data_IF_080369379085
#
_entry.id   IF_080369379085
#
_cell.length_a   1.000
_cell.length_b   1.000
_cell.length_c   1.000
_cell.angle_alpha   90.00
_cell.angle_beta   90.00
_cell.angle_gamma   90.00
#
_symmetry.space_group_name_H-M   'P 1'
#
loop_
_entity.id
_entity.type
_entity.pdbx_description
1 polymer ?
#
# COMPACT_ATOMS: atom_id res chain seq x y z
N UNK A 1 21.93 44.96 11.76
CA UNK A 1 22.52 44.27 10.91
C UNK A 1 21.01 43.35 11.22
N UNK A 2 19.96 43.06 10.34
CA UNK A 2 19.24 42.27 9.97
C UNK A 2 19.70 41.27 9.59
N UNK A 3 19.37 39.75 9.84
CA UNK A 3 19.07 38.59 9.33
C UNK A 3 18.01 38.76 8.03
N UNK A 4 18.09 38.53 6.66
CA UNK A 4 16.52 38.66 6.11
C UNK A 4 15.89 37.10 6.56
N UNK A 5 14.80 37.09 6.58
CA UNK A 5 13.84 36.03 7.08
C UNK A 5 13.94 34.91 5.62
N UNK A 6 14.42 33.78 5.88
CA UNK A 6 14.57 32.56 5.20
C UNK A 6 12.82 32.83 4.46
N UNK A 7 12.90 32.79 3.45
CA UNK A 7 11.71 32.95 2.75
C UNK A 7 10.96 31.21 2.24
N UNK A 8 10.02 30.44 2.92
CA UNK A 8 10.37 29.13 3.30
C UNK A 8 9.05 29.12 1.84
N UNK A 9 9.81 27.88 0.97
CA UNK A 9 9.35 27.82 -0.05
C UNK A 9 8.08 27.33 0.20
N UNK A 10 6.67 27.53 -1.06
CA UNK A 10 5.40 27.74 -0.95
C UNK A 10 5.13 26.37 -0.91
N UNK A 11 4.80 25.59 0.00
CA UNK A 11 4.12 24.00 0.02
C UNK A 11 3.67 24.07 -1.00
N UNK A 12 3.39 23.51 -1.88
CA UNK A 12 2.61 22.55 -3.19
C UNK A 12 1.54 21.70 -2.63
N UNK A 13 0.24 22.37 -2.81
CA UNK A 13 -0.86 21.55 -2.32
C UNK A 13 -0.40 20.10 -2.99
N UNK A 14 -0.55 19.18 -1.99
CA UNK A 14 -0.73 17.20 -2.43
C UNK A 14 -2.19 17.15 -3.07
N UNK A 15 -1.83 16.92 -4.36
CA UNK A 15 -3.20 16.10 -5.37
C UNK A 15 -2.80 14.78 -5.91
N UNK A 16 -4.22 13.89 -5.64
CA UNK A 16 -3.99 13.22 -6.70
C UNK A 16 -3.99 12.97 -7.62
N UNK A 17 -4.14 12.39 -8.39
CA UNK A 17 -3.44 11.68 -10.16
C UNK A 17 -5.24 11.38 -10.19
N UNK A 18 -5.84 11.84 -11.34
CA UNK A 18 -6.91 11.60 -11.94
C UNK A 18 -7.43 10.26 -11.99
N UNK A 19 -8.61 10.28 -11.20
CA UNK A 19 -9.45 8.58 -10.51
C UNK A 19 -9.88 7.85 -11.95
N UNK A 20 -9.56 8.02 -13.29
CA UNK A 20 -9.85 7.21 -14.50
C UNK A 20 -8.69 6.73 -14.64
N UNK A 21 -7.33 6.82 -14.46
CA UNK A 21 -6.02 6.78 -14.57
C UNK A 21 -5.79 5.38 -13.44
N UNK A 22 -4.75 4.30 -13.81
CA UNK A 22 -4.18 3.39 -12.71
C UNK A 22 -3.65 3.90 -11.90
N UNK A 23 -2.60 5.18 -11.51
CA UNK A 23 -2.40 5.71 -10.55
C UNK A 23 -2.91 5.98 -9.88
N UNK A 24 -4.48 7.19 -9.93
CA UNK A 24 -5.13 7.49 -9.40
C UNK A 24 -6.32 6.59 -8.68
N UNK A 25 -6.36 5.31 -9.08
CA UNK A 25 -7.16 4.04 -8.40
C UNK A 25 -6.45 3.70 -7.32
N UNK A 26 -5.41 3.58 -7.60
CA UNK A 26 -4.37 2.96 -6.55
C UNK A 26 -3.80 3.68 -5.45
N UNK A 27 -3.82 5.02 -5.65
CA UNK A 27 -4.04 6.11 -4.71
C UNK A 27 -4.70 5.86 -3.87
N UNK A 28 -5.63 6.22 -4.44
CA UNK A 28 -7.69 5.82 -3.29
C UNK A 28 -7.24 4.34 -3.01
N UNK A 29 -7.09 3.53 -3.88
CA UNK A 29 -6.91 2.40 -3.14
C UNK A 29 -5.67 2.48 -1.71
N UNK A 30 -5.18 2.75 -1.58
CA UNK A 30 -3.70 2.23 -0.67
C UNK A 30 -4.46 3.58 0.73
N UNK A 31 -4.74 4.76 0.48
CA UNK A 31 -5.20 5.39 1.33
C UNK A 31 -6.47 5.06 1.62
N UNK A 32 -7.44 4.49 1.61
CA UNK A 32 -8.50 3.88 2.28
C UNK A 32 -8.64 1.89 2.54
N UNK A 33 -7.23 1.57 1.96
CA UNK A 33 -6.95 0.45 2.59
C UNK A 33 -6.02 0.36 3.52
N UNK A 34 -5.06 0.99 3.55
CA UNK A 34 -3.84 1.29 4.83
C UNK A 34 -4.46 1.51 6.08
N UNK A 35 -4.07 1.50 6.87
CA UNK A 35 -4.14 2.07 8.37
C UNK A 35 -3.19 3.76 7.97
N UNK A 36 -4.02 4.59 8.78
CA UNK A 36 -3.77 5.92 8.66
C UNK A 36 -3.15 6.22 9.96
N UNK A 37 -2.04 7.46 9.84
CA UNK A 37 -1.57 7.88 10.61
C UNK A 37 -1.86 8.05 11.94
N UNK A 38 -3.66 8.30 12.35
CA UNK A 38 -4.90 8.45 13.43
C UNK A 38 -4.86 7.48 14.14
N UNK A 39 -4.29 5.81 13.42
CA UNK A 39 -4.27 4.59 14.38
C UNK A 39 -3.04 4.37 15.31
N UNK A 40 -2.82 5.28 16.49
CA UNK A 40 -1.63 5.59 16.93
C UNK A 40 -1.81 3.75 17.75
N UNK A 41 -0.09 3.27 17.20
CA UNK A 41 0.60 1.89 17.79
C UNK A 41 0.41 0.84 17.13
N UNK A 42 -0.21 1.39 15.90
CA UNK A 42 -0.52 0.44 14.26
C UNK A 42 -0.05 0.80 13.81
N UNK A 43 0.02 2.15 13.12
CA UNK A 43 0.92 2.82 12.19
C UNK A 43 2.17 3.19 12.17
N UNK A 44 2.67 2.84 11.36
CA UNK A 44 4.38 3.01 10.98
C UNK A 44 4.62 3.78 9.90
N UNK A 45 5.43 4.56 9.90
CA UNK A 45 5.43 5.08 8.72
C UNK A 45 7.16 4.92 7.92
N UNK A 46 7.77 4.49 8.78
CA UNK A 46 8.64 3.13 8.53
C UNK A 46 8.91 2.49 7.59
N UNK A 47 7.55 2.08 7.94
CA UNK A 47 6.90 0.32 6.52
C UNK A 47 5.57 0.68 5.92
N UNK A 48 5.42 2.36 6.29
CA UNK A 48 4.15 2.54 4.46
C UNK A 48 4.25 2.37 3.59
N UNK A 49 5.20 3.02 2.87
CA UNK A 49 5.88 3.12 1.73
C UNK A 49 5.96 1.45 1.31
N UNK A 50 6.46 0.98 1.53
CA UNK A 50 6.82 -1.01 1.87
C UNK A 50 5.57 -1.65 1.49
N UNK A 51 4.18 -1.51 2.96
CA UNK A 51 3.10 -1.94 2.42
C UNK A 51 2.84 -1.47 1.25
N UNK A 52 2.24 0.29 1.23
CA UNK A 52 1.68 0.27 -0.16
C UNK A 52 2.55 -0.32 -1.67
N UNK A 53 3.59 -0.29 -1.32
CA UNK A 53 4.24 -0.91 -2.97
C UNK A 53 3.75 -2.61 -2.83
N UNK A 54 3.56 -3.14 -1.85
CA UNK A 54 2.67 -5.03 -1.94
C UNK A 54 1.51 -5.17 -2.36
N UNK A 55 0.90 -3.57 -1.53
CA UNK A 55 -0.69 -3.81 -2.24
C UNK A 55 -0.61 -3.16 -3.93
N UNK A 56 0.69 -2.57 -4.40
CA UNK A 56 0.50 -2.79 -6.07
C UNK A 56 1.43 -3.91 -6.38
N UNK A 57 1.97 -4.17 -6.02
CA UNK A 57 2.35 -5.75 -6.54
C UNK A 57 1.49 -6.89 -6.26
N UNK A 58 0.11 -6.40 -5.16
CA UNK A 58 -0.97 -7.73 -5.56
C UNK A 58 -1.52 -6.97 -6.43
N UNK A 59 -1.85 -6.67 -7.19
CA UNK A 59 -2.63 -5.75 -7.76
C UNK A 59 -2.01 -6.15 -9.22
N UNK A 60 -1.21 -6.40 -9.80
CA UNK A 60 0.09 -6.47 -10.85
C UNK A 60 0.15 -7.88 -10.98
N UNK A 61 0.33 -8.33 -10.13
CA UNK A 61 0.08 -10.01 -9.45
C UNK A 61 -1.05 -10.59 -10.26
N UNK A 62 -1.93 -10.37 -9.98
CA UNK A 62 -3.63 -10.55 -10.06
C UNK A 62 -3.59 -10.40 -11.69
N UNK A 63 -3.50 -9.01 -12.43
CA UNK A 63 -3.48 -8.59 -13.24
C UNK A 63 -2.34 -9.83 -14.55
N UNK A 64 -1.64 -10.72 -14.40
CA UNK A 64 -1.36 -11.85 -14.80
C UNK A 64 -2.04 -12.72 -15.05
N UNK A 65 -2.68 -13.23 -13.72
CA UNK A 65 -3.99 -14.20 -13.95
C UNK A 65 -5.13 -13.85 -13.76
N UNK A 66 -5.87 -12.82 -14.57
CA UNK A 66 -7.01 -12.26 -13.73
C UNK A 66 -8.17 -12.80 -13.41
N UNK A 67 -8.61 -14.06 -14.17
CA UNK A 67 -9.28 -15.14 -14.33
C UNK A 67 -9.62 -15.50 -12.89
N UNK A 68 -7.84 -15.97 -12.08
CA UNK A 68 -8.15 -16.78 -10.59
C UNK A 68 -8.53 -15.45 -9.98
N UNK A 69 -8.56 -14.14 -10.17
CA UNK A 69 -9.07 -13.05 -8.42
C UNK A 69 -10.65 -12.49 -9.14
N UNK A 70 -11.31 -13.56 -10.03
CA UNK A 70 -12.91 -12.71 -10.19
C UNK A 70 -12.85 -11.80 -10.84
N UNK A 71 -11.69 -11.52 -11.44
CA UNK A 71 -11.57 -10.38 -12.35
C UNK A 71 -11.31 -10.71 -14.41
N UNK A 72 -11.76 -11.59 -14.36
CA UNK A 72 -11.69 -12.46 -15.60
C UNK A 72 -11.90 -11.23 -16.95
N UNK A 73 -10.79 -11.01 -17.86
CA UNK A 73 -10.85 -9.78 -18.94
C UNK A 73 -10.26 -8.42 -18.14
N UNK A 74 -9.55 -8.61 -17.01
CA UNK A 74 -9.09 -7.75 -17.02
C UNK A 74 -7.45 -6.77 -17.47
N UNK A 75 -7.43 -6.30 -18.37
CA UNK A 75 -6.27 -5.68 -18.99
C UNK A 75 -5.10 -4.43 -18.63
N UNK A 76 -5.84 -4.28 -17.31
CA UNK A 76 -5.37 -2.84 -16.80
C UNK A 76 -5.04 -2.74 -15.31
N UNK A 77 -4.58 -2.36 -13.84
CA UNK A 77 -4.87 -2.33 -12.57
C UNK A 77 -5.82 -2.07 -12.02
N UNK A 78 -6.50 -0.79 -13.05
CA UNK A 78 -7.77 0.16 -12.78
C UNK A 78 -8.87 -1.03 -13.07
N UNK A 79 -9.01 -2.00 -13.74
CA UNK A 79 -10.11 -2.89 -14.07
C UNK A 79 -9.58 -4.35 -12.89
N UNK A 80 -8.52 -4.30 -12.53
CA UNK A 80 -8.59 -5.20 -11.31
C UNK A 80 -8.90 -4.85 -10.02
N UNK A 81 -8.94 -3.84 -9.54
CA UNK A 81 -9.71 -2.76 -8.34
C UNK A 81 -10.95 -2.49 -8.39
N UNK A 82 -11.98 -2.34 -10.26
CA UNK A 82 -12.90 -2.50 -10.33
C UNK A 82 -13.66 -3.79 -10.55
N UNK A 83 -13.04 -4.66 -10.83
CA UNK A 83 -14.24 -5.75 -10.84
C UNK A 83 -13.55 -6.66 -9.89
N UNK A 84 -14.91 -8.22 -10.05
CA UNK A 84 -14.97 -8.75 -9.07
C UNK A 84 -14.93 -8.53 -7.42
N UNK A 85 -15.59 -7.81 -6.81
CA UNK A 85 -15.46 -6.85 -5.53
C UNK A 85 -14.66 -7.48 -4.81
N UNK A 86 -12.82 -7.60 -5.29
CA UNK A 86 -11.53 -7.34 -4.62
C UNK A 86 -11.67 -6.38 -3.56
N UNK A 87 -11.99 -5.32 -3.63
CA UNK A 87 -11.89 -4.43 -2.44
C UNK A 87 -13.14 -3.88 -2.66
N UNK A 88 -13.54 -4.01 -1.11
CA UNK A 88 -14.78 -3.84 -0.41
C UNK A 88 -14.77 -2.37 -0.97
N UNK A 89 -15.81 -1.73 -1.38
CA UNK A 89 -16.10 -0.29 -2.20
C UNK A 89 -16.06 0.10 -3.34
N UNK A 90 -15.11 -0.97 -3.88
CA UNK A 90 -14.33 -0.57 -5.29
C UNK A 90 -15.45 -0.42 -6.56
N UNK A 91 -16.12 -1.67 -6.32
CA UNK A 91 -17.41 -2.47 -7.56
C UNK A 91 -17.90 -1.40 -8.06
N UNK A 92 -17.71 -0.21 -7.83
CA UNK A 92 -18.46 1.52 -8.32
C UNK A 92 -17.60 2.36 -9.16
N UNK A 93 -16.19 1.99 -8.73
CA UNK A 93 -15.41 2.79 -8.96
C UNK A 93 -15.38 3.54 -10.30
N UNK A 94 -15.09 4.45 -10.79
CA UNK A 94 -14.25 6.07 -9.71
C UNK A 94 -15.30 6.51 -8.79
N UNK A 95 -17.21 5.79 -9.14
CA UNK A 95 -17.56 6.33 -7.51
C UNK A 95 -17.00 5.79 -6.42
N UNK A 96 -16.66 6.13 -5.56
CA UNK A 96 -16.64 5.76 -4.08
C UNK A 96 -18.02 5.48 -3.30
N UNK A 97 -18.20 4.78 -1.79
CA UNK A 97 -19.20 5.17 -1.35
C UNK A 97 -18.93 6.14 -0.43
N UNK A 98 -20.32 6.65 0.09
CA UNK A 98 -19.59 7.77 0.84
C UNK A 98 -19.30 8.14 2.04
N UNK A 99 -18.67 7.08 2.59
CA UNK A 99 -17.75 6.85 3.70
C UNK A 99 -16.54 7.09 3.86
N UNK A 100 -16.27 5.82 2.01
CA UNK A 100 -14.75 6.30 1.04
C UNK A 100 -14.54 7.54 1.55
N UNK A 101 -15.63 8.39 0.75
CA UNK A 101 -15.28 9.62 -0.11
C UNK A 101 -15.05 10.40 1.37
N UNK A 102 -15.90 10.32 1.95
CA UNK A 102 -15.50 11.19 3.44
C UNK A 102 -14.11 11.16 4.35
N UNK A 103 -13.47 9.65 3.74
CA UNK A 103 -12.32 9.20 4.68
C UNK A 103 -10.86 9.86 3.74
N UNK A 104 -11.31 9.91 2.00
CA UNK A 104 -9.97 10.09 1.46
C UNK A 104 -10.37 11.63 1.40
N UNK A 105 -11.33 12.37 1.52
CA UNK A 105 -11.25 13.95 1.83
C UNK A 105 -10.53 14.58 3.49
N UNK A 106 -10.79 13.87 4.32
CA UNK A 106 -10.38 14.23 5.64
C UNK A 106 -8.69 13.85 5.63
N UNK A 107 -8.59 12.82 4.96
CA UNK A 107 -6.89 12.46 4.48
C UNK A 107 -6.40 13.83 4.09
N UNK A 108 -6.93 14.12 2.59
CA UNK A 108 -5.89 15.13 2.15
C UNK A 108 -6.15 16.37 2.86
N UNK A 109 -7.32 16.83 3.61
CA UNK A 109 -7.72 17.69 4.41
C UNK A 109 -6.47 17.85 5.16
N UNK A 110 -6.35 17.34 5.88
CA UNK A 110 -5.14 16.95 7.18
C UNK A 110 -4.03 16.81 6.31
N UNK A 111 -3.66 16.52 5.52
CA UNK A 111 -2.41 16.48 4.19
C UNK A 111 -1.87 17.55 3.71
N UNK A 112 -2.76 18.81 3.64
CA UNK A 112 -2.68 19.89 2.90
C UNK A 112 -2.84 20.99 4.27
N UNK A 113 -3.06 20.52 5.39
CA UNK A 113 -3.20 21.82 6.62
C UNK A 113 -1.81 22.02 7.10
N UNK A 114 -1.01 23.00 6.90
CA UNK A 114 0.01 22.80 7.72
C UNK A 114 -0.61 23.10 9.50
N UNK A 115 -1.35 23.65 9.88
CA UNK A 115 -1.94 24.02 11.27
C UNK A 115 -2.44 22.92 11.86
N UNK A 116 -2.50 21.45 10.91
CA UNK A 116 -2.94 20.74 11.83
C UNK A 116 -1.42 19.63 12.72
N UNK A 117 -1.80 19.66 13.78
CA UNK A 117 -0.74 18.55 14.32
C UNK A 117 -0.68 17.41 13.58
N UNK A 118 -1.52 16.72 12.84
CA UNK A 118 -0.59 15.27 12.23
C UNK A 118 -0.16 15.32 10.72
N UNK A 119 -0.35 17.15 10.37
CA UNK A 119 -0.37 17.42 8.79
C UNK A 119 0.90 16.90 8.25
N UNK A 120 2.47 16.94 8.52
CA UNK A 120 3.44 15.78 8.64
C UNK A 120 3.08 14.56 8.18
N UNK A 121 2.72 13.43 9.10
CA UNK A 121 2.62 12.51 8.69
C UNK A 121 1.23 12.01 8.10
N UNK A 122 0.16 12.72 7.42
CA UNK A 122 -0.85 12.62 6.58
C UNK A 122 -0.07 12.68 5.18
N UNK A 123 0.52 14.25 5.38
CA UNK A 123 1.60 14.27 4.25
C UNK A 123 2.40 13.39 3.51
N UNK A 124 3.38 12.78 4.20
CA UNK A 124 3.85 11.57 4.18
C UNK A 124 2.90 10.50 3.94
N UNK A 125 1.86 9.90 4.70
CA UNK A 125 1.57 9.01 3.98
C UNK A 125 0.63 9.15 2.69
N UNK A 126 -0.06 9.96 1.96
CA UNK A 126 -0.54 10.70 0.97
C UNK A 126 0.48 10.52 0.18
N UNK A 127 2.48 10.86 0.33
CA UNK A 127 3.05 11.11 -1.02
C UNK A 127 3.67 9.69 -0.80
N UNK A 128 3.73 8.43 0.20
CA UNK A 128 3.77 7.48 0.10
C UNK A 128 3.28 6.90 -0.94
N UNK A 129 1.59 6.50 -0.80
CA UNK A 129 0.61 6.37 -2.15
C UNK A 129 0.65 6.74 -3.34
N UNK A 130 0.97 8.37 -3.60
CA UNK A 130 1.52 8.64 -4.86
C UNK A 130 2.89 8.44 -5.13
N UNK A 131 3.82 7.63 -4.59
CA UNK A 131 5.05 7.25 -4.67
C UNK A 131 4.95 5.68 -5.06
N UNK A 132 4.50 4.94 -4.21
CA UNK A 132 4.05 3.71 -4.77
C UNK A 132 3.06 3.43 -6.14
N UNK A 133 2.05 4.17 -6.38
CA UNK A 133 1.05 3.91 -7.59
C UNK A 133 1.74 3.87 -8.69
N UNK A 134 3.13 5.70 -8.80
CA UNK A 134 3.54 6.25 -10.00
C UNK A 134 4.97 6.13 -10.18
N UNK A 135 5.74 4.53 -9.14
CA UNK A 135 7.29 4.26 -9.78
C UNK A 135 7.09 3.73 -11.22
N UNK A 136 7.99 4.15 -11.49
CA UNK A 136 8.48 3.55 -13.02
C UNK A 136 8.66 2.29 -13.35
N UNK A 137 8.72 1.63 -12.00
CA UNK A 137 9.07 -0.24 -12.14
C UNK A 137 8.54 -0.97 -10.99
N UNK A 138 7.36 -1.68 -10.97
CA UNK A 138 6.57 -2.46 -10.40
C UNK A 138 8.28 -2.46 -9.10
N UNK A 139 7.86 -2.31 -7.79
CA UNK A 139 8.74 -2.32 -6.79
C UNK A 139 8.55 -3.94 -6.61
N UNK A 140 9.73 -4.63 -6.73
CA UNK A 140 9.82 -5.77 -6.61
C UNK A 140 10.54 -5.98 -4.97
N UNK A 141 9.56 -5.86 -3.98
CA UNK A 141 9.94 -6.03 -2.62
C UNK A 141 10.19 -7.77 -2.76
N UNK A 142 11.42 -7.66 -3.25
CA UNK A 142 12.28 -9.06 -4.02
C UNK A 142 12.13 -10.15 -3.13
N UNK A 143 11.92 -9.85 -1.39
CA UNK A 143 11.49 -10.95 -0.35
C UNK A 143 9.91 -11.79 -0.43
N UNK A 144 8.96 -11.03 -1.29
CA UNK A 144 7.78 -11.36 -1.44
C UNK A 144 7.43 -11.02 -2.92
N UNK A 145 7.99 -12.11 -3.94
CA UNK A 145 7.61 -11.61 -5.24
C UNK A 145 6.03 -12.35 -5.48
N UNK A 146 5.44 -13.18 -4.87
CA UNK A 146 3.94 -14.05 -5.24
C UNK A 146 3.03 -13.15 -4.46
N UNK A 147 3.30 -12.08 -3.97
CA UNK A 147 2.07 -11.67 -3.10
C UNK A 147 0.74 -11.43 -3.77
N UNK A 148 -0.36 -11.81 -3.36
CA UNK A 148 -1.32 -11.90 -4.29
C UNK A 148 -2.66 -11.43 -3.56
N UNK A 149 -2.80 -10.83 -2.03
CA UNK A 149 -3.51 -11.04 -1.29
C UNK A 149 -3.08 -9.98 -0.09
N UNK A 150 -3.91 -8.82 0.46
CA UNK A 150 -3.46 -8.41 1.78
C UNK A 150 -5.17 -8.14 2.48
N UNK A 151 -4.69 -7.62 3.61
CA UNK A 151 -5.95 -7.84 4.56
C UNK A 151 -5.72 -6.25 5.55
N UNK A 152 -6.87 -5.90 5.91
CA UNK A 152 -6.38 -4.68 6.73
C UNK A 152 -6.85 -5.43 8.34
N UNK A 153 -6.08 -5.45 8.98
CA UNK A 153 -5.97 -5.96 10.80
C UNK A 153 -7.77 -5.72 11.18
N UNK A 154 -8.16 -7.02 11.49
CA UNK A 154 -9.19 -7.27 11.74
C UNK A 154 -10.51 -7.44 10.94
N UNK A 155 -9.63 -7.55 9.75
CA UNK A 155 -10.44 -8.29 8.51
C UNK A 155 -10.18 -9.64 8.73
N UNK A 156 -11.30 -10.63 7.95
CA UNK A 156 -11.83 -12.02 7.76
C UNK A 156 -10.11 -12.57 7.12
N UNK A 157 -9.92 -14.04 7.26
CA UNK A 157 -9.08 -14.46 6.20
C UNK A 157 -9.36 -14.34 4.87
N UNK A 158 -8.91 -13.96 4.24
CA UNK A 158 -9.05 -14.33 2.49
C UNK A 158 -9.35 -15.59 1.86
N UNK A 159 -9.11 -16.74 3.24
CA UNK A 159 -9.54 -18.40 2.68
C UNK A 159 -8.55 -18.84 3.44
N UNK A 160 -8.23 -20.51 3.12
CA UNK A 160 -7.79 -21.45 4.13
C UNK A 160 -6.57 -21.99 2.98
N UNK A 161 -6.91 -21.35 1.85
CA UNK A 161 -5.40 -21.56 0.56
C UNK A 161 -4.27 -20.25 0.70
N UNK A 162 -4.60 -19.28 1.44
CA UNK A 162 -3.91 -18.13 1.74
C UNK A 162 -2.92 -18.58 2.94
N UNK A 163 -1.29 -18.12 2.83
CA UNK A 163 -0.42 -18.24 3.16
C UNK A 163 0.50 -16.82 3.61
N UNK A 164 0.32 -16.45 4.99
CA UNK A 164 0.84 -15.00 5.25
C UNK A 164 2.81 -15.33 5.32
N UNK A 165 2.65 -13.76 4.68
CA UNK A 165 3.94 -13.93 4.03
C UNK A 165 4.58 -12.53 5.19
N UNK A 166 3.40 -11.62 5.37
CA UNK A 166 4.20 -10.65 6.28
C UNK A 166 2.69 -9.38 7.04
N UNK A 167 3.25 -8.72 8.24
CA UNK A 167 3.00 -7.92 8.69
C UNK A 167 3.24 -6.77 8.91
N UNK A 168 3.11 -5.42 7.89
CA UNK A 168 3.52 -4.29 7.63
C UNK A 168 2.47 -2.87 7.82
N UNK A 169 2.80 -2.15 8.85
CA UNK A 169 1.95 -0.42 8.99
C UNK A 169 0.35 -1.46 9.51
N UNK A 170 0.21 -2.41 10.16
CA UNK A 170 -1.49 -3.12 10.29
C UNK A 170 -1.72 -3.48 8.70
N UNK A 171 -1.30 -3.48 8.00
CA UNK A 171 -1.79 -4.76 6.77
C UNK A 171 -0.79 -5.82 6.66
N UNK A 172 -1.65 -7.09 6.21
CA UNK A 172 -1.66 -8.34 6.21
C UNK A 172 -1.30 -8.82 5.26
N UNK A 173 -0.04 -9.63 4.22
CA UNK A 173 0.32 -9.65 2.80
C UNK A 173 0.41 -11.15 2.95
N UNK A 174 0.08 -11.93 2.10
CA UNK A 174 -0.67 -13.19 1.64
C UNK A 174 -0.09 -13.45 0.46
N UNK A 175 -0.06 -15.20 0.11
CA UNK A 175 0.37 -15.84 -1.19
C UNK A 175 -0.31 -16.77 -1.10
N UNK A 176 -0.54 -17.28 -2.34
CA UNK A 176 -1.25 -18.47 -2.63
C UNK A 176 -0.47 -19.66 -2.85
N UNK A 177 1.17 -18.92 -3.05
CA UNK A 177 1.88 -20.04 -2.87
C UNK A 177 2.61 -20.51 -1.70
N UNK A 178 2.85 -21.49 -0.86
CA UNK A 178 3.77 -21.59 -0.19
C UNK A 178 4.77 -21.13 0.10
N UNK A 179 5.14 -19.94 1.31
CA UNK A 179 6.50 -19.66 1.00
C UNK A 179 7.77 -20.56 1.69
N UNK A 180 8.85 -21.51 1.06
CA UNK A 180 9.26 -22.04 1.40
C UNK A 180 10.17 -21.85 3.11
N UNK A 181 10.26 -22.85 3.90
CA UNK A 181 10.39 -22.76 4.80
C UNK A 181 12.07 -21.94 4.95
N UNK A 182 12.50 -20.53 5.00
CA UNK A 182 13.52 -19.69 5.24
C UNK A 182 14.61 -21.11 5.30
N UNK A 183 15.56 -21.75 4.93
CA UNK A 183 16.55 -22.12 5.53
C UNK A 183 17.15 -21.48 6.17
N UNK A 184 17.20 -21.10 7.62
CA UNK A 184 17.95 -20.36 8.42
C UNK A 184 19.19 -21.10 8.33
N UNK A 185 20.16 -20.42 7.12
CA UNK A 185 21.59 -20.61 7.27
C UNK A 185 22.13 -19.77 8.15
N UNK A 186 21.63 -20.71 9.50
CA UNK A 186 22.59 -20.64 10.97
C UNK A 186 24.45 -20.93 10.31
N UNK A 187 24.77 -19.82 10.10
CA UNK A 187 25.98 -20.08 9.88
C UNK A 187 26.84 -21.03 11.19
N UNK A 188 26.75 -21.95 10.98
CA UNK A 188 27.61 -22.99 12.25
C UNK A 188 29.06 -22.54 11.84
N UNK A 189 29.59 -21.41 12.58
CA UNK A 189 31.19 -21.53 12.47
C UNK A 189 31.58 -22.72 12.91
N UNK A 190 32.14 -23.70 12.21
CA UNK A 190 33.34 -24.69 12.09
C UNK A 190 34.52 -24.32 12.64
N UNK A 191 34.51 -24.45 14.08
CA UNK A 191 35.86 -24.66 14.59
C UNK A 191 36.39 -25.66 14.20
N UNK A 192 37.27 -26.30 12.96
CA UNK A 192 37.59 -27.04 12.96
C UNK A 192 39.28 -27.45 13.08
N UNK A 193 39.60 -27.99 14.38
CA UNK A 193 41.21 -27.84 14.75
C UNK A 193 42.06 -28.49 13.63
N UNK A 194 43.16 -28.12 13.30
CA UNK A 194 44.32 -28.21 13.14
C UNK A 194 45.60 -27.76 13.53
N UNK A 195 46.41 -27.97 14.06
CA UNK A 195 47.34 -29.28 14.15
C UNK A 195 47.55 -29.29 15.93
#
# INVERSE_FOLDING_TARGET
MGTPPKTAKPQTRIVLASPSTNAGAMERLFLIEAYTPAYVGTYDASQNLIAMRLMRQTIENRLKSPGQYMARGATTEIEIIELGNQFAGFGTYPTLDPGMTLRLRDILTIANNPKHPMHAAFAQFVNDAITAATESTTPSVAKYPNVTAWRTKNSGSPGPSFHMLITLSGNTFYSTIPVPPMLHRDAKHSSRQTH
#
